data_IF_425862433337
#
_entry.id   IF_425862433337
#
_cell.length_a   1.000
_cell.length_b   1.000
_cell.length_c   1.000
_cell.angle_alpha   90.00
_cell.angle_beta   90.00
_cell.angle_gamma   90.00
#
_symmetry.space_group_name_H-M   'P 1'
#
loop_
_entity.id
_entity.type
_entity.pdbx_description
1 polymer ?
#
# COMPACT_ATOMS: atom_id res chain seq x y z
N UNK A 1 -9.18 10.53 -12.39
CA UNK A 1 -8.49 9.87 -11.14
C UNK A 1 -9.74 8.00 -10.98
N UNK A 2 -10.96 8.57 -10.53
CA UNK A 2 -11.67 6.99 -10.63
C UNK A 2 -11.96 7.03 -8.78
N UNK A 3 -11.82 8.21 -8.28
CA UNK A 3 -12.58 8.81 -6.89
C UNK A 3 -13.78 8.40 -6.64
N UNK A 4 -14.31 8.29 -5.24
CA UNK A 4 -16.04 8.03 -5.53
C UNK A 4 -16.59 8.94 -5.25
N UNK A 5 -16.08 10.31 -4.18
CA UNK A 5 -16.77 11.42 -4.10
C UNK A 5 -16.04 12.39 -4.31
N UNK A 6 -16.37 13.38 -4.31
CA UNK A 6 -15.47 15.04 -4.62
C UNK A 6 -14.75 15.19 -3.78
N UNK A 7 -14.37 14.25 -2.27
CA UNK A 7 -13.49 14.48 -2.00
C UNK A 7 -12.86 13.11 -1.56
N UNK A 8 -11.77 13.19 -2.12
CA UNK A 8 -11.03 11.25 -2.17
C UNK A 8 -10.43 11.07 -0.76
N UNK A 9 -10.29 11.97 0.49
CA UNK A 9 -9.82 11.90 1.28
C UNK A 9 -11.10 10.62 1.90
N UNK A 10 -11.83 10.64 1.70
CA UNK A 10 -13.33 9.80 2.19
C UNK A 10 -12.79 8.40 1.29
N UNK A 11 -12.05 7.93 0.61
CA UNK A 11 -12.11 6.81 -0.21
C UNK A 11 -10.78 6.13 0.44
N UNK A 12 -9.76 6.81 1.53
CA UNK A 12 -9.02 6.13 2.31
C UNK A 12 -9.09 5.31 3.32
N UNK A 13 -10.46 5.16 3.89
CA UNK A 13 -11.18 4.76 5.11
C UNK A 13 -11.08 3.16 5.13
N UNK A 14 -11.17 2.52 4.02
CA UNK A 14 -10.50 0.86 4.27
C UNK A 14 -8.89 0.68 4.14
N UNK A 15 -8.25 0.73 3.16
CA UNK A 15 -6.86 0.63 3.16
C UNK A 15 -6.12 2.12 3.77
N UNK A 16 -6.39 3.00 4.38
CA UNK A 16 -6.07 4.06 5.21
C UNK A 16 -5.10 4.72 4.47
N UNK A 17 -3.63 5.18 5.28
CA UNK A 17 -2.55 5.86 4.50
C UNK A 17 -2.22 4.90 3.83
N UNK A 18 -1.88 3.98 4.56
CA UNK A 18 -0.94 2.70 3.28
C UNK A 18 -1.45 2.51 1.92
N UNK A 19 -2.67 2.38 1.70
CA UNK A 19 -3.50 2.76 0.07
C UNK A 19 -2.74 4.30 -0.27
N UNK A 20 -2.73 5.00 -0.06
CA UNK A 20 -2.12 6.73 -0.08
C UNK A 20 -0.74 5.77 -0.63
N UNK A 21 0.29 5.59 0.12
CA UNK A 21 1.45 5.52 0.01
C UNK A 21 2.09 4.59 -1.17
N UNK A 22 0.90 3.32 -1.02
CA UNK A 22 0.83 2.26 -2.23
C UNK A 22 0.82 3.15 -4.16
N UNK A 23 -0.44 4.05 -3.93
CA UNK A 23 -0.01 4.63 -5.03
C UNK A 23 0.50 5.86 -5.59
N UNK A 24 0.55 6.20 -4.34
CA UNK A 24 2.16 7.15 -4.53
C UNK A 24 3.43 6.42 -4.93
N UNK A 25 4.08 5.23 -4.61
CA UNK A 25 4.51 4.19 -4.97
C UNK A 25 4.84 4.14 -6.35
N UNK A 26 3.34 3.48 -6.75
CA UNK A 26 3.11 2.80 -7.88
C UNK A 26 3.21 3.87 -9.39
N UNK A 27 2.79 5.27 -8.38
CA UNK A 27 2.93 6.65 -9.84
C UNK A 27 4.26 7.00 -10.05
N UNK A 28 5.18 6.48 -8.85
CA UNK A 28 6.42 7.05 -8.77
C UNK A 28 7.52 6.27 -9.29
N UNK A 29 7.35 4.76 -9.49
CA UNK A 29 8.38 4.01 -9.59
C UNK A 29 7.88 2.81 -10.78
N UNK A 30 6.63 3.07 -11.12
CA UNK A 30 6.10 2.58 -12.47
C UNK A 30 5.01 3.82 -13.10
N UNK A 31 5.63 4.56 -13.67
CA UNK A 31 4.66 6.02 -14.18
C UNK A 31 4.18 5.38 -15.82
N UNK A 32 4.70 4.67 -16.50
CA UNK A 32 4.10 4.51 -18.19
C UNK A 32 2.87 3.12 -17.11
N UNK A 33 2.91 2.15 -16.56
CA UNK A 33 1.92 1.28 -16.24
C UNK A 33 0.94 2.25 -15.29
N UNK A 34 1.49 2.95 -14.22
CA UNK A 34 0.63 3.99 -14.12
C UNK A 34 -0.30 4.99 -14.95
N UNK A 35 0.08 5.46 -15.71
CA UNK A 35 -0.65 5.78 -17.06
C UNK A 35 -1.24 4.77 -17.45
N UNK A 36 -0.60 3.75 -18.07
CA UNK A 36 -1.59 3.12 -19.31
C UNK A 36 -3.23 2.71 -18.71
N UNK A 37 -2.95 2.16 -17.22
CA UNK A 37 -3.76 1.76 -16.72
C UNK A 37 -5.32 2.61 -15.88
N UNK A 38 -4.55 4.19 -14.99
CA UNK A 38 -5.56 5.06 -15.58
C UNK A 38 -5.88 5.79 -16.59
N UNK A 39 -5.14 5.33 -17.89
CA UNK A 39 -6.14 5.59 -18.87
C UNK A 39 -6.78 4.95 -19.63
N UNK A 40 -6.47 4.14 -19.25
CA UNK A 40 -7.35 2.34 -19.99
C UNK A 40 -7.00 2.29 -21.18
N UNK A 41 -5.88 2.15 -21.35
CA UNK A 41 -4.94 2.14 -22.89
C UNK A 41 -5.23 0.76 -23.70
N UNK A 42 -5.00 -0.22 -22.51
CA UNK A 42 -4.92 -2.00 -22.69
C UNK A 42 -6.56 -2.27 -22.48
N UNK A 43 -7.28 -3.47 -23.30
CA UNK A 43 -8.14 -4.01 -23.13
C UNK A 43 -9.57 -3.22 -23.76
N UNK A 44 -10.36 -4.37 -23.65
CA UNK A 44 -12.08 -3.46 -24.13
C UNK A 44 -12.60 -2.67 -23.39
N UNK A 45 -12.62 -1.46 -23.57
CA UNK A 45 -12.99 -0.19 -22.48
C UNK A 45 -14.45 -0.73 -21.69
N UNK A 46 -15.39 -1.29 -22.69
CA UNK A 46 -16.55 -1.78 -22.75
C UNK A 46 -16.66 -2.94 -21.67
N UNK A 47 -15.65 -3.57 -20.93
CA UNK A 47 -16.22 -4.71 -20.40
C UNK A 47 -15.29 -4.71 -19.07
N UNK A 48 -14.08 -3.32 -18.75
CA UNK A 48 -13.27 -3.99 -17.38
C UNK A 48 -13.24 -2.15 -16.83
N UNK A 49 -14.27 -1.61 -17.16
CA UNK A 49 -14.56 -0.22 -16.04
C UNK A 49 -14.24 -0.35 -14.47
N UNK A 50 -13.04 0.13 -14.08
CA UNK A 50 -12.64 0.01 -12.68
C UNK A 50 -13.21 1.52 -12.15
N UNK A 51 -13.19 2.15 -11.47
CA UNK A 51 -12.49 3.22 -10.42
C UNK A 51 -10.96 3.23 -10.58
N UNK A 52 -10.08 3.44 -11.35
CA UNK A 52 -9.04 3.51 -11.19
C UNK A 52 -8.37 3.37 -9.46
N UNK A 53 -8.32 5.03 -8.85
CA UNK A 53 -8.25 4.78 -7.58
C UNK A 53 -8.62 4.02 -6.33
N UNK A 54 -9.87 4.26 -6.94
CA UNK A 54 -11.05 3.12 -5.84
C UNK A 54 -10.60 1.83 -5.73
N UNK A 55 -10.30 0.90 -7.02
CA UNK A 55 -10.15 0.00 -7.26
C UNK A 55 -8.41 0.02 -6.51
N UNK A 56 -7.06 0.75 -6.57
CA UNK A 56 -5.92 0.53 -5.85
C UNK A 56 -5.84 0.59 -4.00
N UNK A 57 -7.30 1.30 -4.06
CA UNK A 57 -7.24 1.16 -2.52
C UNK A 57 -7.85 -0.11 -2.17
N UNK A 58 -8.96 -0.68 -2.67
CA UNK A 58 -9.49 -1.87 -2.39
C UNK A 58 -8.86 -2.88 -2.56
N UNK A 59 -7.57 -2.87 -3.14
CA UNK A 59 -6.39 -4.23 -3.39
C UNK A 59 -5.59 -4.06 -2.07
N UNK A 60 -5.00 -2.81 -2.04
CA UNK A 60 -4.25 -2.69 -0.87
C UNK A 60 -5.38 -3.05 0.60
N UNK A 61 -6.71 -2.77 0.60
CA UNK A 61 -7.65 -2.84 1.62
C UNK A 61 -7.28 -4.62 1.62
N UNK A 62 -7.72 -5.25 0.58
CA UNK A 62 -7.50 -6.88 0.65
C UNK A 62 -6.18 -7.47 0.71
N UNK A 63 -5.12 -6.92 0.72
CA UNK A 63 -3.62 -7.41 1.13
C UNK A 63 -3.69 -7.14 2.57
N UNK A 64 -4.28 -6.26 3.17
CA UNK A 64 -4.00 -5.82 4.22
C UNK A 64 -4.92 -6.95 5.70
N UNK A 65 -6.01 -7.26 4.61
CA UNK A 65 -6.74 -8.29 5.19
C UNK A 65 -6.30 -10.09 5.21
N UNK A 66 -5.95 -10.04 4.07
CA UNK A 66 -5.07 -11.64 3.82
C UNK A 66 -3.96 -11.40 4.35
N UNK A 67 -3.17 -10.40 4.63
CA UNK A 67 -1.80 -10.55 5.07
C UNK A 67 -2.23 -10.53 6.65
N UNK A 68 -3.33 -10.45 7.62
CA UNK A 68 -3.52 -9.62 8.50
C UNK A 68 -2.74 -8.86 9.21
N UNK A 69 -2.67 -7.97 8.80
CA UNK A 69 -1.68 -6.75 9.11
C UNK A 69 -2.06 -5.96 10.41
N UNK A 70 -3.53 -5.60 10.76
CA UNK A 70 -4.23 -5.36 11.49
C UNK A 70 -4.13 -5.99 12.70
N UNK A 71 -3.20 -7.31 12.64
CA UNK A 71 -3.18 -7.85 13.63
C UNK A 71 -2.17 -7.52 14.68
N UNK A 72 -1.87 -7.03 15.92
CA UNK A 72 -0.67 -7.10 16.79
C UNK A 72 0.76 -7.91 16.44
N UNK A 73 0.16 -9.29 16.28
CA UNK A 73 0.89 -10.31 16.19
C UNK A 73 0.41 -10.33 15.05
N UNK A 74 1.11 -11.62 13.85
CA UNK A 74 0.81 -12.24 12.75
C UNK A 74 -0.24 -13.33 13.58
N UNK A 75 -1.65 -13.17 12.87
CA UNK A 75 -2.02 -14.93 13.10
C UNK A 75 -1.88 -15.86 12.35
N UNK A 76 -1.70 -15.47 11.10
CA UNK A 76 -1.13 -16.46 9.95
C UNK A 76 0.30 -16.69 9.54
N UNK A 77 0.44 -17.94 9.18
CA UNK A 77 1.88 -17.96 8.25
C UNK A 77 2.29 -17.08 7.44
N UNK A 78 1.43 -16.76 6.38
CA UNK A 78 1.71 -15.92 5.73
C UNK A 78 1.66 -14.66 6.07
N UNK A 79 1.26 -13.93 6.89
CA UNK A 79 1.64 -13.09 8.10
C UNK A 79 2.73 -12.78 8.23
N UNK A 80 3.39 -14.07 9.33
CA UNK A 80 4.43 -13.65 9.78
C UNK A 80 5.37 -13.81 8.54
N UNK A 81 5.08 -14.35 7.43
CA UNK A 81 6.19 -14.48 6.62
C UNK A 81 6.44 -13.34 6.10
N UNK A 82 5.30 -12.77 5.99
CA UNK A 82 5.67 -11.32 4.84
C UNK A 82 6.23 -9.94 5.88
N UNK A 83 5.77 -10.17 7.27
CA UNK A 83 6.83 -9.21 8.50
C UNK A 83 8.30 -9.68 8.41
N UNK A 84 8.75 -10.93 9.04
CA UNK A 84 10.02 -11.44 8.27
C UNK A 84 10.53 -11.04 7.15
N UNK A 85 10.25 -11.16 6.00
CA UNK A 85 10.71 -10.62 4.74
C UNK A 85 10.79 -9.11 4.64
N UNK A 86 9.83 -8.14 5.30
CA UNK A 86 10.06 -7.02 5.44
C UNK A 86 10.79 -6.30 6.29
N UNK A 87 10.91 -7.33 7.15
CA UNK A 87 12.17 -6.83 8.22
C UNK A 87 13.75 -6.89 8.03
N UNK A 88 13.70 -8.02 6.69
CA UNK A 88 14.89 -8.09 6.04
C UNK A 88 15.39 -7.55 5.51
N UNK A 89 14.80 -6.53 4.49
CA UNK A 89 14.52 -5.47 3.88
C UNK A 89 14.78 -4.09 4.81
N UNK A 90 14.79 -3.84 5.80
CA UNK A 90 15.25 -3.00 6.88
C UNK A 90 16.52 -3.30 7.34
N UNK A 91 17.53 -4.46 7.64
CA UNK A 91 18.80 -4.83 7.23
C UNK A 91 19.59 -4.67 6.52
N UNK A 92 19.60 -4.63 5.50
CA UNK A 92 20.01 -3.82 3.87
C UNK A 92 19.87 -2.14 3.66
N UNK A 93 18.82 -1.68 4.55
CA UNK A 93 18.71 0.00 4.05
C UNK A 93 19.82 0.22 5.76
N UNK A 94 19.74 -0.89 6.68
CA UNK A 94 20.28 -0.02 7.71
C UNK A 94 21.83 -0.43 7.48
N UNK A 95 22.40 -0.90 6.63
CA UNK A 95 23.84 -1.22 6.25
C UNK A 95 24.26 0.31 5.43
N UNK A 96 23.18 1.22 4.96
CA UNK A 96 23.57 2.32 4.03
C UNK A 96 23.13 3.27 4.97
N UNK A 97 22.21 3.40 5.93
CA UNK A 97 21.76 4.40 7.21
C UNK A 97 22.46 4.46 8.32
N UNK A 98 22.77 4.95 8.73
CA UNK A 98 23.52 4.95 10.62
C UNK A 98 21.82 4.41 11.51
N UNK A 99 22.41 3.17 11.82
CA UNK A 99 21.36 2.76 12.85
C UNK A 99 20.31 2.69 14.04
N UNK A 100 20.36 4.75 14.65
CA UNK A 100 19.71 5.59 15.23
C UNK A 100 18.54 5.98 14.68
N UNK A 101 18.23 5.70 13.29
CA UNK A 101 17.12 6.29 12.74
C UNK A 101 16.16 5.23 12.46
N UNK A 102 16.59 4.31 12.32
CA UNK A 102 15.90 2.54 12.21
C UNK A 102 14.21 2.64 13.51
N UNK A 103 14.90 2.32 14.36
CA UNK A 103 13.79 2.28 15.23
C UNK A 103 13.59 3.37 15.97
N UNK A 104 13.38 4.74 15.04
CA UNK A 104 12.62 5.78 15.92
C UNK A 104 11.18 5.81 14.44
N UNK A 105 11.77 5.55 13.26
CA UNK A 105 11.07 5.05 12.21
C UNK A 105 9.71 3.70 12.36
N UNK A 106 10.25 2.72 12.61
CA UNK A 106 9.81 1.39 13.29
C UNK A 106 8.44 2.26 14.14
N UNK A 107 9.37 2.63 15.21
CA UNK A 107 7.82 2.81 16.24
C UNK A 107 6.68 4.09 15.53
N UNK A 108 7.31 5.23 14.81
CA UNK A 108 6.38 6.21 14.25
C UNK A 108 5.42 5.19 13.07
N UNK A 109 5.72 4.49 12.14
CA UNK A 109 4.98 3.24 11.32
C UNK A 109 4.38 2.62 12.23
N UNK A 110 4.51 2.15 13.51
CA UNK A 110 3.45 1.52 14.44
C UNK A 110 2.64 2.49 14.54
N UNK A 111 2.36 3.76 14.91
CA UNK A 111 1.64 4.77 15.05
C UNK A 111 0.76 5.14 14.28
N UNK A 112 1.54 5.12 13.27
CA UNK A 112 0.34 5.67 11.91
C UNK A 112 -0.55 4.34 11.16
N UNK A 113 0.05 3.31 11.45
CA UNK A 113 -0.93 2.15 11.46
C UNK A 113 -1.74 1.82 12.02
N UNK A 114 -1.81 2.35 13.33
CA UNK A 114 -3.15 2.09 14.08
C UNK A 114 -3.89 3.18 14.45
N UNK A 115 -4.64 4.17 13.25
CA UNK A 115 -5.54 4.90 13.65
C UNK A 115 -5.97 4.83 11.95
#
# INVERSE_FOLDING_TARGET
>A
MGWQGKDPSTDFRGGGFISLENLLYFARNFPKSFQDLLRKQEGDRAMWEYPFAVAGVNITFMLIQMLDLEAVKPRTMVGATFLKFLAGCDESYSSSAGKGASARRYKTARRLALI
#
